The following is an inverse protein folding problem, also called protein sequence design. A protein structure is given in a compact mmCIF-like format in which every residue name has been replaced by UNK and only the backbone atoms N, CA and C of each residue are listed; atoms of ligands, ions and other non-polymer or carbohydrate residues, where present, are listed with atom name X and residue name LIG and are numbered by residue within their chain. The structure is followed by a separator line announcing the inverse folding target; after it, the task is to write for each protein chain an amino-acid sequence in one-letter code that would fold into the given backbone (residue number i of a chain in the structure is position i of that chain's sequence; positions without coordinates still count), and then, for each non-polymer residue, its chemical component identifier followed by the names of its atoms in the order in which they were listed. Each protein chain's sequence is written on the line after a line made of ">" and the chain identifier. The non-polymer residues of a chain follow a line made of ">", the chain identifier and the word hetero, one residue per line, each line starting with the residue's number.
data_IF_161766360593
#
_entry.id   IF_161766360593
#
_cell.length_a   1.000
_cell.length_b   1.000
_cell.length_c   1.000
_cell.angle_alpha   90.00
_cell.angle_beta   90.00
_cell.angle_gamma   90.00
#
_symmetry.space_group_name_H-M   'P 1'
#
loop_
_entity.id
_entity.type
_entity.pdbx_description
1 polymer ?
2 polymer ?
3 non-polymer ?
4 non-polymer ?
5 non-polymer ?
6 non-polymer ?
7 non-polymer ?
8 water ?
#
# COMPACT_ATOMS: atom_id res chain seq x y z
N UNK A 5 12.91 12.33 -12.57
CA UNK A 5 12.69 13.62 -11.91
C UNK A 5 13.61 13.72 -10.69
N UNK A 6 13.10 13.38 -9.50
CA UNK A 6 13.96 13.18 -8.34
C UNK A 6 14.29 11.69 -8.24
N UNK A 7 14.32 11.13 -7.02
CA UNK A 7 14.24 9.68 -6.93
C UNK A 7 12.82 9.26 -7.21
N UNK A 8 12.61 8.46 -8.24
CA UNK A 8 11.28 7.98 -8.55
C UNK A 8 11.40 6.55 -9.01
N UNK A 9 10.49 5.70 -8.59
CA UNK A 9 10.66 4.27 -8.83
C UNK A 9 9.46 3.69 -9.57
N UNK A 10 9.72 2.67 -10.36
CA UNK A 10 8.65 1.88 -10.96
C UNK A 10 8.89 0.43 -10.57
N UNK A 11 7.85 -0.20 -10.02
CA UNK A 11 7.95 -1.54 -9.45
C UNK A 11 6.90 -2.44 -10.07
N UNK A 12 7.31 -3.64 -10.47
CA UNK A 12 6.41 -4.73 -10.77
C UNK A 12 6.47 -5.69 -9.61
N UNK A 13 5.31 -5.98 -9.04
CA UNK A 13 5.16 -6.84 -7.87
C UNK A 13 4.47 -8.11 -8.33
N UNK A 14 5.01 -9.28 -7.95
CA UNK A 14 4.31 -10.54 -8.26
C UNK A 14 4.26 -11.42 -7.01
N UNK A 15 3.15 -12.17 -6.88
CA UNK A 15 2.93 -13.09 -5.77
C UNK A 15 2.44 -14.41 -6.34
N UNK A 16 3.18 -15.48 -6.11
CA UNK A 16 2.83 -16.81 -6.58
C UNK A 16 2.54 -17.67 -5.37
N UNK A 17 1.31 -18.16 -5.28
CA UNK A 17 0.89 -19.04 -4.19
C UNK A 17 0.75 -20.45 -4.75
N UNK A 18 1.51 -21.40 -4.22
CA UNK A 18 1.45 -22.78 -4.65
C UNK A 18 0.71 -23.57 -3.57
N UNK A 19 -0.45 -24.13 -3.94
CA UNK A 19 -1.35 -24.76 -2.99
C UNK A 19 -1.18 -26.28 -2.99
N UNK A 20 -0.97 -26.87 -4.16
CA UNK A 20 -0.64 -28.29 -4.26
C UNK A 20 -0.01 -28.51 -5.63
N UNK A 21 0.18 -29.77 -5.99
CA UNK A 21 0.80 -30.12 -7.28
C UNK A 21 -0.06 -29.67 -8.45
N UNK A 22 -1.37 -29.58 -8.25
CA UNK A 22 -2.31 -29.27 -9.30
C UNK A 22 -2.88 -27.85 -9.25
N UNK A 23 -2.54 -27.04 -8.25
CA UNK A 23 -3.13 -25.71 -8.14
C UNK A 23 -2.15 -24.65 -7.63
N UNK A 24 -2.02 -23.59 -8.41
CA UNK A 24 -1.26 -22.40 -8.04
C UNK A 24 -2.01 -21.17 -8.53
N UNK A 25 -1.72 -20.03 -7.90
CA UNK A 25 -2.25 -18.74 -8.32
C UNK A 25 -1.12 -17.73 -8.51
N UNK A 26 -1.20 -16.97 -9.59
CA UNK A 26 -0.30 -15.85 -9.83
C UNK A 26 -1.08 -14.53 -9.68
N UNK A 27 -0.40 -13.53 -9.15
CA UNK A 27 -0.98 -12.20 -8.99
C UNK A 27 0.13 -11.18 -9.23
N UNK A 28 -0.22 -10.03 -9.79
CA UNK A 28 0.78 -9.05 -10.16
C UNK A 28 0.21 -7.65 -10.38
N UNK A 29 1.07 -6.66 -10.18
CA UNK A 29 0.67 -5.26 -10.32
C UNK A 29 1.90 -4.40 -10.63
N UNK A 30 1.64 -3.20 -11.12
CA UNK A 30 2.68 -2.22 -11.39
C UNK A 30 2.39 -0.93 -10.66
N UNK A 31 3.45 -0.37 -10.06
CA UNK A 31 3.37 0.78 -9.16
C UNK A 31 4.35 1.87 -9.57
N UNK A 32 3.88 3.10 -9.63
CA UNK A 32 4.71 4.29 -9.79
C UNK A 32 4.84 4.94 -8.41
N UNK A 33 6.00 4.76 -7.77
CA UNK A 33 6.11 4.96 -6.33
C UNK A 33 4.91 4.34 -5.62
N UNK A 34 4.06 5.17 -5.01
CA UNK A 34 2.98 4.66 -4.19
C UNK A 34 1.63 4.61 -4.92
N UNK A 35 1.59 4.94 -6.21
CA UNK A 35 0.37 4.92 -7.00
C UNK A 35 0.33 3.67 -7.87
N UNK A 36 -0.69 2.83 -7.69
CA UNK A 36 -0.82 1.70 -8.59
C UNK A 36 -1.18 2.18 -9.99
N UNK A 37 -0.38 1.80 -10.98
CA UNK A 37 -0.69 2.18 -12.35
C UNK A 37 -1.15 1.02 -13.22
N UNK A 38 -0.80 -0.23 -12.86
CA UNK A 38 -1.13 -1.37 -13.70
C UNK A 38 -1.60 -2.53 -12.85
N UNK A 39 -2.50 -3.33 -13.41
CA UNK A 39 -2.92 -4.58 -12.80
C UNK A 39 -2.56 -5.72 -13.72
N UNK A 40 -2.87 -6.95 -13.33
CA UNK A 40 -2.71 -8.13 -14.21
C UNK A 40 -4.01 -8.94 -14.19
N UNK A 41 -4.53 -9.29 -15.35
CA UNK A 41 -5.76 -10.13 -15.44
C UNK A 41 -5.30 -11.58 -15.36
N UNK A 42 -5.50 -12.23 -14.21
CA UNK A 42 -5.01 -13.62 -14.03
C UNK A 42 -5.85 -14.62 -14.82
N UNK A 43 -7.09 -14.28 -15.16
CA UNK A 43 -7.98 -15.18 -15.94
C UNK A 43 -7.55 -15.27 -17.39
N UNK A 44 -7.30 -14.13 -18.03
CA UNK A 44 -6.91 -14.17 -19.43
C UNK A 44 -5.44 -13.80 -19.67
N UNK A 45 -4.70 -13.51 -18.60
CA UNK A 45 -3.27 -13.29 -18.71
C UNK A 45 -2.89 -12.05 -19.48
N UNK A 46 -3.44 -10.90 -19.09
CA UNK A 46 -3.22 -9.67 -19.85
C UNK A 46 -2.95 -8.49 -18.90
N UNK A 47 -2.39 -7.41 -19.45
CA UNK A 47 -2.09 -6.23 -18.65
C UNK A 47 -3.33 -5.36 -18.52
N UNK A 48 -3.59 -4.86 -17.30
CA UNK A 48 -4.70 -3.93 -17.04
C UNK A 48 -4.09 -2.54 -16.88
N UNK A 49 -4.47 -1.62 -17.75
CA UNK A 49 -3.99 -0.24 -17.70
C UNK A 49 -5.01 0.55 -16.91
N UNK A 50 -4.65 0.94 -15.69
CA UNK A 50 -5.64 1.47 -14.76
C UNK A 50 -5.96 2.94 -15.03
N UNK A 51 -5.06 3.69 -15.66
CA UNK A 51 -5.28 5.09 -15.96
C UNK A 51 -5.18 5.32 -17.47
N UNK A 52 -5.77 6.44 -17.90
CA UNK A 52 -5.72 6.82 -19.31
C UNK A 52 -4.29 6.96 -19.83
N UNK A 53 -3.34 7.26 -18.94
CA UNK A 53 -1.94 7.48 -19.32
C UNK A 53 -1.04 6.29 -18.97
N UNK A 54 -1.62 5.17 -18.54
CA UNK A 54 -0.82 4.04 -18.07
C UNK A 54 0.00 3.39 -19.16
N UNK A 55 -0.24 3.71 -20.43
CA UNK A 55 0.63 3.18 -21.48
C UNK A 55 1.89 4.00 -21.65
N UNK A 56 2.01 5.12 -20.94
CA UNK A 56 3.16 6.00 -21.15
C UNK A 56 3.31 6.33 -22.62
N UNK A 57 4.55 6.28 -23.09
CA UNK A 57 4.85 6.55 -24.49
C UNK A 57 5.18 5.28 -25.26
N UNK A 58 4.92 4.11 -24.68
CA UNK A 58 5.14 2.86 -25.40
C UNK A 58 4.02 2.66 -26.43
N UNK A 59 4.38 2.07 -27.56
CA UNK A 59 3.41 1.72 -28.59
C UNK A 59 2.65 0.45 -28.19
N UNK A 60 1.55 0.18 -28.90
CA UNK A 60 0.81 -1.04 -28.65
C UNK A 60 1.61 -2.26 -29.04
N UNK A 61 2.43 -2.15 -30.11
CA UNK A 61 3.34 -3.23 -30.49
C UNK A 61 4.27 -3.61 -29.34
N UNK A 62 4.99 -2.62 -28.77
CA UNK A 62 5.92 -2.89 -27.67
C UNK A 62 5.21 -3.54 -26.49
N UNK A 63 4.03 -3.02 -26.13
CA UNK A 63 3.31 -3.52 -24.97
C UNK A 63 2.72 -4.91 -25.23
N UNK A 64 2.33 -5.21 -26.47
CA UNK A 64 1.96 -6.57 -26.86
C UNK A 64 3.11 -7.52 -26.63
N UNK A 65 4.31 -7.16 -27.10
CA UNK A 65 5.45 -8.04 -26.88
C UNK A 65 5.73 -8.23 -25.40
N UNK A 66 5.58 -7.16 -24.62
CA UNK A 66 5.83 -7.29 -23.18
C UNK A 66 4.81 -8.20 -22.52
N UNK A 67 3.55 -8.08 -22.93
CA UNK A 67 2.50 -8.93 -22.37
C UNK A 67 2.78 -10.40 -22.67
N UNK A 68 3.15 -10.72 -23.92
CA UNK A 68 3.59 -12.08 -24.24
C UNK A 68 4.76 -12.55 -23.39
N UNK A 69 5.79 -11.70 -23.26
CA UNK A 69 6.93 -12.05 -22.43
C UNK A 69 6.50 -12.44 -21.03
N UNK A 70 5.58 -11.64 -20.46
CA UNK A 70 5.12 -11.89 -19.10
C UNK A 70 4.39 -13.22 -19.02
N UNK A 71 3.53 -13.51 -19.99
CA UNK A 71 2.84 -14.80 -20.02
C UNK A 71 3.84 -15.94 -20.06
N UNK A 72 4.83 -15.87 -20.98
CA UNK A 72 5.83 -16.91 -21.10
C UNK A 72 6.56 -17.12 -19.78
N UNK A 73 6.98 -16.03 -19.16
CA UNK A 73 7.70 -16.11 -17.90
C UNK A 73 6.85 -16.74 -16.81
N UNK A 74 5.58 -16.36 -16.72
CA UNK A 74 4.74 -16.81 -15.62
C UNK A 74 4.37 -18.29 -15.78
N UNK A 75 4.00 -18.69 -17.01
CA UNK A 75 3.71 -20.10 -17.28
C UNK A 75 4.94 -20.97 -17.07
N UNK A 76 6.11 -20.50 -17.54
CA UNK A 76 7.32 -21.29 -17.37
C UNK A 76 7.75 -21.39 -15.91
N UNK A 77 7.64 -20.30 -15.16
CA UNK A 77 7.93 -20.32 -13.73
C UNK A 77 7.05 -21.33 -13.01
N UNK A 78 5.74 -21.25 -13.26
CA UNK A 78 4.80 -22.17 -12.62
C UNK A 78 5.12 -23.62 -12.97
N UNK A 79 5.30 -23.89 -14.26
CA UNK A 79 5.60 -25.24 -14.71
C UNK A 79 6.87 -25.78 -14.04
N UNK A 80 7.94 -24.99 -14.04
CA UNK A 80 9.21 -25.45 -13.49
C UNK A 80 9.11 -25.71 -12.00
N UNK A 81 8.54 -24.77 -11.25
CA UNK A 81 8.40 -24.93 -9.81
C UNK A 81 7.57 -26.16 -9.48
N UNK A 82 6.43 -26.33 -10.16
CA UNK A 82 5.55 -27.45 -9.85
C UNK A 82 6.22 -28.77 -10.22
N UNK A 83 6.98 -28.78 -11.30
CA UNK A 83 7.73 -29.98 -11.66
C UNK A 83 8.72 -30.36 -10.56
N UNK A 84 9.43 -29.37 -10.00
CA UNK A 84 10.49 -29.70 -9.05
C UNK A 84 9.98 -30.06 -7.65
N UNK A 85 8.77 -29.65 -7.28
CA UNK A 85 8.17 -30.00 -6.00
C UNK A 85 6.99 -30.93 -6.30
N UNK A 86 7.22 -32.24 -6.26
CA UNK A 86 6.26 -33.21 -6.77
C UNK A 86 5.54 -33.95 -5.66
N UNK A 87 4.21 -34.07 -5.80
CA UNK A 87 3.33 -34.92 -4.99
C UNK A 87 3.23 -34.50 -3.53
N UNK A 88 4.22 -34.88 -2.72
CA UNK A 88 4.05 -34.88 -1.27
C UNK A 88 5.12 -34.06 -0.56
N UNK A 89 5.75 -33.11 -1.24
CA UNK A 89 6.67 -32.23 -0.54
C UNK A 89 5.88 -31.40 0.47
N UNK A 90 6.28 -31.52 1.73
CA UNK A 90 5.60 -30.88 2.86
C UNK A 90 5.71 -29.37 2.77
N UNK A 91 6.41 -28.86 1.75
CA UNK A 91 6.47 -27.41 1.55
C UNK A 91 5.10 -26.83 1.29
N UNK A 92 4.17 -27.61 0.74
CA UNK A 92 2.87 -27.05 0.35
C UNK A 92 2.05 -26.74 1.60
N UNK A 93 1.37 -25.59 1.63
CA UNK A 93 1.43 -24.55 0.60
C UNK A 93 2.64 -23.66 0.80
N UNK A 94 3.13 -23.05 -0.28
CA UNK A 94 4.18 -22.05 -0.12
C UNK A 94 3.92 -20.89 -1.08
N UNK A 95 4.68 -19.82 -0.88
CA UNK A 95 4.48 -18.57 -1.60
C UNK A 95 5.79 -17.90 -1.91
N UNK A 96 5.87 -17.41 -3.15
CA UNK A 96 7.04 -16.77 -3.72
C UNK A 96 6.66 -15.33 -4.02
N UNK A 97 7.50 -14.39 -3.59
CA UNK A 97 7.27 -12.97 -3.88
C UNK A 97 8.40 -12.45 -4.76
N UNK A 98 8.05 -11.59 -5.73
CA UNK A 98 9.02 -11.00 -6.63
C UNK A 98 8.80 -9.49 -6.65
N UNK A 99 9.88 -8.74 -6.48
CA UNK A 99 9.88 -7.29 -6.59
C UNK A 99 10.93 -6.94 -7.64
N UNK A 100 10.50 -6.41 -8.77
CA UNK A 100 11.43 -6.10 -9.85
C UNK A 100 11.11 -4.73 -10.41
N UNK A 101 12.12 -4.00 -10.86
CA UNK A 101 11.83 -2.67 -11.33
C UNK A 101 13.09 -1.83 -11.41
N UNK A 102 12.87 -0.51 -11.43
CA UNK A 102 13.97 0.42 -11.61
C UNK A 102 13.67 1.68 -10.81
N UNK A 103 14.74 2.41 -10.51
CA UNK A 103 14.70 3.70 -9.85
C UNK A 103 15.47 4.70 -10.70
N UNK A 104 14.91 5.89 -10.91
CA UNK A 104 15.65 7.02 -11.43
C UNK A 104 16.13 7.88 -10.27
N UNK A 105 17.39 8.30 -10.35
CA UNK A 105 17.96 9.29 -9.44
C UNK A 105 18.40 10.50 -10.27
N UNK A 106 18.03 11.68 -9.81
CA UNK A 106 18.31 12.90 -10.56
C UNK A 106 19.82 13.09 -10.71
N UNK A 107 20.29 13.10 -11.96
CA UNK A 107 21.67 13.37 -12.26
C UNK A 107 22.56 12.16 -12.31
N UNK A 108 22.10 11.00 -11.82
CA UNK A 108 22.87 9.77 -11.84
C UNK A 108 22.19 8.71 -12.68
N UNK A 109 22.89 7.57 -12.77
CA UNK A 109 22.36 6.45 -13.53
C UNK A 109 21.11 5.90 -12.85
N UNK A 110 20.20 5.29 -13.62
CA UNK A 110 19.13 4.50 -13.01
C UNK A 110 19.70 3.27 -12.32
N UNK A 111 18.87 2.65 -11.50
CA UNK A 111 19.16 1.37 -10.88
C UNK A 111 18.09 0.39 -11.31
N UNK A 112 18.45 -0.85 -11.58
CA UNK A 112 17.49 -1.91 -11.79
C UNK A 112 17.67 -2.98 -10.71
N UNK A 113 16.56 -3.64 -10.36
CA UNK A 113 16.62 -4.69 -9.35
C UNK A 113 15.57 -5.76 -9.64
N UNK A 114 15.79 -6.92 -9.02
CA UNK A 114 14.96 -8.12 -9.21
C UNK A 114 15.23 -8.99 -7.97
N UNK A 115 14.35 -8.92 -6.98
CA UNK A 115 14.49 -9.56 -5.69
C UNK A 115 13.38 -10.57 -5.44
N UNK A 116 13.72 -11.69 -4.81
CA UNK A 116 12.80 -12.82 -4.65
C UNK A 116 12.79 -13.20 -3.17
N UNK A 117 11.62 -13.58 -2.67
CA UNK A 117 11.43 -14.08 -1.32
C UNK A 117 10.65 -15.40 -1.39
N UNK A 118 11.01 -16.32 -0.50
CA UNK A 118 10.33 -17.60 -0.34
C UNK A 118 9.74 -17.57 1.06
N UNK A 119 8.41 -17.72 1.14
CA UNK A 119 7.68 -17.67 2.40
C UNK A 119 8.08 -16.47 3.25
N UNK A 120 8.23 -15.32 2.60
CA UNK A 120 8.49 -14.08 3.30
C UNK A 120 9.94 -13.84 3.67
N UNK A 121 10.86 -14.75 3.32
CA UNK A 121 12.28 -14.60 3.60
C UNK A 121 13.04 -14.35 2.31
N UNK A 122 13.98 -13.39 2.33
CA UNK A 122 14.88 -13.17 1.19
C UNK A 122 15.44 -14.50 0.68
N UNK A 123 15.33 -14.73 -0.62
CA UNK A 123 15.82 -15.95 -1.22
C UNK A 123 17.01 -15.71 -2.14
N UNK A 124 16.86 -14.86 -3.16
CA UNK A 124 17.94 -14.58 -4.10
C UNK A 124 17.65 -13.25 -4.80
N UNK A 125 18.68 -12.72 -5.47
CA UNK A 125 18.42 -11.55 -6.31
C UNK A 125 19.28 -11.62 -7.55
N UNK A 126 18.94 -10.79 -8.53
CA UNK A 126 19.66 -10.73 -9.79
C UNK A 126 20.67 -9.60 -9.71
N UNK A 127 21.94 -9.91 -10.01
CA UNK A 127 23.08 -9.00 -9.91
C UNK A 127 23.76 -8.95 -11.29
N UNK A 128 23.20 -8.08 -12.14
CA UNK A 128 23.74 -7.65 -13.44
C UNK A 128 23.82 -8.79 -14.45
N UNK A 129 24.40 -9.90 -14.08
CA UNK A 129 24.40 -11.02 -15.00
C UNK A 129 24.21 -12.35 -14.30
N UNK A 130 24.06 -12.36 -12.97
CA UNK A 130 24.12 -13.59 -12.20
C UNK A 130 23.02 -13.60 -11.15
N UNK A 131 22.39 -14.75 -10.95
CA UNK A 131 21.50 -14.96 -9.81
C UNK A 131 22.31 -15.30 -8.55
N UNK A 132 22.15 -14.51 -7.49
CA UNK A 132 22.99 -14.59 -6.30
C UNK A 132 22.11 -14.97 -5.12
N UNK A 133 22.39 -16.09 -4.43
CA UNK A 133 21.55 -16.50 -3.30
C UNK A 133 21.75 -15.60 -2.09
N UNK A 134 20.68 -15.36 -1.37
CA UNK A 134 20.80 -14.61 -0.13
C UNK A 134 21.62 -15.43 0.85
N UNK A 135 22.66 -14.86 1.48
CA UNK A 135 23.46 -15.66 2.42
C UNK A 135 22.65 -16.17 3.61
N UNK A 136 21.44 -15.67 3.80
CA UNK A 136 20.62 -16.12 4.91
C UNK A 136 19.68 -17.28 4.64
N UNK A 137 19.40 -17.62 3.37
CA UNK A 137 18.35 -18.60 3.09
C UNK A 137 18.90 -19.95 2.64
N UNK A 138 20.21 -20.15 2.70
CA UNK A 138 20.82 -21.47 2.70
C UNK A 138 20.64 -22.31 1.44
N UNK A 139 20.43 -23.60 1.69
CA UNK A 139 20.59 -24.63 0.67
C UNK A 139 19.59 -24.48 -0.48
N UNK A 140 18.34 -24.15 -0.14
CA UNK A 140 17.35 -23.96 -1.19
C UNK A 140 17.73 -22.83 -2.12
N UNK A 141 18.20 -21.70 -1.56
CA UNK A 141 18.54 -20.57 -2.41
C UNK A 141 19.69 -20.95 -3.35
N UNK A 142 20.67 -21.69 -2.82
CA UNK A 142 21.79 -22.11 -3.66
C UNK A 142 21.33 -23.02 -4.81
N UNK A 143 20.39 -23.95 -4.52
CA UNK A 143 19.91 -24.86 -5.58
C UNK A 143 19.13 -24.11 -6.65
N UNK A 144 18.26 -23.20 -6.24
CA UNK A 144 17.52 -22.42 -7.22
C UNK A 144 18.50 -21.63 -8.10
N UNK A 145 19.52 -21.04 -7.47
CA UNK A 145 20.44 -20.21 -8.24
C UNK A 145 21.28 -21.05 -9.19
N UNK A 146 21.69 -22.26 -8.78
CA UNK A 146 22.35 -23.17 -9.71
C UNK A 146 21.49 -23.32 -10.97
N UNK A 147 20.21 -23.66 -10.80
CA UNK A 147 19.39 -23.90 -11.98
C UNK A 147 19.28 -22.64 -12.84
N UNK A 148 19.06 -21.48 -12.21
CA UNK A 148 18.86 -20.25 -12.99
C UNK A 148 20.12 -19.87 -13.75
N UNK A 149 21.30 -20.03 -13.11
CA UNK A 149 22.56 -19.63 -13.74
C UNK A 149 23.04 -20.64 -14.78
N UNK A 150 22.72 -21.92 -14.64
CA UNK A 150 23.24 -22.92 -15.58
C UNK A 150 22.22 -23.42 -16.60
N UNK A 151 20.94 -23.53 -16.24
CA UNK A 151 19.98 -24.08 -17.19
C UNK A 151 19.27 -23.00 -18.02
N UNK A 152 18.65 -22.03 -17.35
CA UNK A 152 17.99 -20.93 -18.05
C UNK A 152 18.95 -19.76 -18.28
N UNK A 153 20.21 -20.12 -18.54
CA UNK A 153 21.25 -19.13 -18.82
C UNK A 153 20.77 -18.09 -19.83
N UNK A 154 20.29 -18.55 -20.98
CA UNK A 154 19.88 -17.66 -22.04
C UNK A 154 18.67 -16.76 -21.81
N UNK A 155 18.26 -16.54 -20.57
CA UNK A 155 17.27 -15.50 -20.26
C UNK A 155 17.80 -14.45 -19.30
N UNK A 156 18.92 -14.73 -18.62
CA UNK A 156 19.60 -13.69 -17.86
C UNK A 156 19.69 -12.39 -18.65
N UNK A 157 20.10 -12.48 -19.92
CA UNK A 157 20.33 -11.30 -20.74
C UNK A 157 19.04 -10.53 -20.95
N UNK A 158 17.92 -11.25 -21.02
CA UNK A 158 16.61 -10.59 -21.08
C UNK A 158 16.33 -9.82 -19.81
N UNK A 159 16.45 -10.49 -18.65
CA UNK A 159 16.10 -9.86 -17.38
C UNK A 159 16.89 -8.58 -17.23
N UNK A 160 18.20 -8.67 -17.46
CA UNK A 160 19.05 -7.49 -17.38
C UNK A 160 18.50 -6.37 -18.25
N UNK A 161 18.28 -6.64 -19.54
CA UNK A 161 17.85 -5.58 -20.43
C UNK A 161 16.49 -5.06 -20.03
N UNK A 162 15.64 -5.92 -19.47
CA UNK A 162 14.32 -5.47 -19.03
C UNK A 162 14.44 -4.49 -17.87
N UNK A 163 15.28 -4.79 -16.88
CA UNK A 163 15.23 -3.96 -15.68
C UNK A 163 16.14 -2.75 -15.77
N UNK A 164 17.14 -2.78 -16.64
CA UNK A 164 18.12 -1.72 -16.69
C UNK A 164 17.99 -0.84 -17.93
N UNK A 165 17.43 -1.35 -19.02
CA UNK A 165 17.15 -0.61 -20.24
C UNK A 165 15.67 -0.28 -20.39
N UNK A 166 14.80 -1.30 -20.51
CA UNK A 166 13.39 -1.08 -20.82
C UNK A 166 12.64 -0.36 -19.70
N UNK A 167 12.90 -0.73 -18.46
CA UNK A 167 12.20 -0.12 -17.33
C UNK A 167 12.46 1.38 -17.21
N UNK A 168 13.71 1.87 -17.23
CA UNK A 168 13.89 3.33 -17.16
C UNK A 168 13.23 4.08 -18.31
N UNK A 169 13.33 3.54 -19.53
CA UNK A 169 12.70 4.18 -20.69
C UNK A 169 11.19 4.24 -20.52
N UNK A 170 10.60 3.17 -19.98
CA UNK A 170 9.15 3.16 -19.79
C UNK A 170 8.73 4.13 -18.71
N UNK A 171 9.46 4.14 -17.59
CA UNK A 171 9.14 5.06 -16.49
C UNK A 171 9.21 6.50 -16.94
N UNK A 172 10.24 6.85 -17.71
CA UNK A 172 10.33 8.21 -18.25
C UNK A 172 9.10 8.55 -19.11
N UNK A 173 8.69 7.61 -19.96
CA UNK A 173 7.48 7.81 -20.74
C UNK A 173 6.22 7.95 -19.89
N UNK A 174 6.09 7.10 -18.87
CA UNK A 174 4.91 7.14 -18.01
C UNK A 174 4.81 8.47 -17.28
N UNK A 175 5.93 8.93 -16.71
CA UNK A 175 5.95 10.23 -16.06
C UNK A 175 5.53 11.31 -17.03
N UNK A 176 6.04 11.26 -18.26
CA UNK A 176 5.70 12.28 -19.22
C UNK A 176 4.22 12.21 -19.62
N UNK A 177 3.66 11.01 -19.74
CA UNK A 177 2.28 10.88 -20.20
C UNK A 177 1.30 11.32 -19.12
N UNK A 178 1.64 11.10 -17.84
CA UNK A 178 0.77 11.52 -16.75
C UNK A 178 0.64 13.03 -16.57
N UNK A 179 1.50 13.82 -17.22
CA UNK A 179 1.50 15.26 -17.00
C UNK A 179 0.21 15.94 -17.46
N UNK A 180 -0.55 15.33 -18.36
CA UNK A 180 -1.84 15.90 -18.74
C UNK A 180 -2.97 15.44 -17.83
N UNK A 181 -2.68 14.66 -16.80
CA UNK A 181 -3.73 14.09 -15.96
C UNK A 181 -3.50 14.23 -14.47
N UNK A 182 -2.25 14.15 -13.99
CA UNK A 182 -2.00 13.95 -12.57
C UNK A 182 -1.52 15.25 -11.95
N UNK A 183 -1.92 15.45 -10.69
CA UNK A 183 -1.60 16.64 -9.92
C UNK A 183 -0.27 16.44 -9.23
N UNK A 184 0.58 17.45 -9.29
CA UNK A 184 1.77 17.38 -8.48
C UNK A 184 1.58 17.96 -7.09
N UNK A 185 0.44 18.62 -6.82
CA UNK A 185 0.12 19.20 -5.52
C UNK A 185 -1.37 19.08 -5.29
N UNK A 186 -1.77 18.36 -4.25
CA UNK A 186 -3.18 18.27 -3.87
C UNK A 186 -3.36 18.85 -2.46
N UNK A 187 -4.38 19.72 -2.31
CA UNK A 187 -4.63 20.35 -1.00
C UNK A 187 -5.48 19.44 -0.10
N UNK A 188 -5.16 19.38 1.18
CA UNK A 188 -5.94 18.56 2.12
C UNK A 188 -7.13 19.29 2.70
N UNK A 189 -8.16 18.52 3.03
CA UNK A 189 -9.18 18.96 3.98
C UNK A 189 -8.72 18.62 5.40
N UNK A 190 -9.26 19.34 6.38
CA UNK A 190 -8.90 19.06 7.76
C UNK A 190 -10.11 19.29 8.64
N UNK A 191 -10.19 18.54 9.75
CA UNK A 191 -11.30 18.74 10.68
C UNK A 191 -10.92 18.21 12.07
N UNK A 192 -11.69 18.62 13.08
CA UNK A 192 -11.41 18.25 14.47
C UNK A 192 -12.42 17.25 14.98
N UNK A 193 -11.97 16.36 15.87
CA UNK A 193 -12.89 15.49 16.60
C UNK A 193 -12.30 15.16 17.96
N UNK A 194 -13.05 14.48 18.80
CA UNK A 194 -12.42 13.98 20.00
C UNK A 194 -11.86 12.59 19.70
N UNK A 195 -11.08 12.06 20.65
CA UNK A 195 -10.61 10.72 20.55
C UNK A 195 -10.90 9.91 21.79
N UNK A 196 -10.38 8.70 21.85
CA UNK A 196 -10.57 7.88 23.05
C UNK A 196 -9.92 8.51 24.27
N UNK A 197 -10.44 8.19 25.44
CA UNK A 197 -9.92 8.73 26.70
C UNK A 197 -8.48 8.27 26.94
N UNK A 198 -7.52 9.18 27.10
CA UNK A 198 -6.16 8.79 27.51
C UNK A 198 -6.05 8.39 28.97
N UNK A 199 -7.05 8.69 29.80
CA UNK A 199 -6.99 8.35 31.19
C UNK A 199 -7.93 9.24 32.00
N UNK A 200 -8.12 8.90 33.27
CA UNK A 200 -9.02 9.69 34.11
C UNK A 200 -8.51 11.11 34.28
N UNK A 201 -9.44 12.06 34.24
CA UNK A 201 -9.03 13.44 34.29
C UNK A 201 -8.41 13.98 33.03
N UNK A 202 -8.50 13.26 31.91
CA UNK A 202 -7.85 13.67 30.67
C UNK A 202 -8.76 13.32 29.49
N UNK A 203 -8.57 14.06 28.40
CA UNK A 203 -9.24 13.79 27.14
C UNK A 203 -8.23 13.93 26.00
N UNK A 204 -8.65 13.51 24.80
CA UNK A 204 -7.79 13.54 23.63
C UNK A 204 -8.48 14.30 22.50
N UNK A 205 -7.78 15.25 21.88
CA UNK A 205 -8.25 15.97 20.69
C UNK A 205 -7.54 15.42 19.45
N UNK A 206 -8.26 15.35 18.32
CA UNK A 206 -7.73 14.79 17.08
C UNK A 206 -7.91 15.78 15.95
N UNK A 207 -6.83 16.09 15.25
CA UNK A 207 -6.83 16.94 14.06
C UNK A 207 -6.63 16.01 12.87
N UNK A 208 -7.65 15.85 12.03
CA UNK A 208 -7.58 15.03 10.84
C UNK A 208 -7.17 15.87 9.63
N UNK A 209 -6.25 15.36 8.82
CA UNK A 209 -5.75 16.03 7.62
C UNK A 209 -5.78 15.00 6.48
N UNK A 210 -6.66 15.22 5.51
CA UNK A 210 -7.05 14.18 4.56
C UNK A 210 -6.93 14.62 3.12
N UNK A 211 -6.23 13.83 2.31
CA UNK A 211 -6.22 13.99 0.87
C UNK A 211 -5.12 14.87 0.32
N UNK A 212 -3.99 14.96 1.00
CA UNK A 212 -2.91 15.83 0.56
C UNK A 212 -1.89 15.03 -0.23
N UNK A 213 -1.23 15.69 -1.18
CA UNK A 213 -0.09 15.17 -1.96
C UNK A 213 0.80 16.36 -2.27
N UNK A 214 2.14 16.21 -2.22
CA UNK A 214 2.90 15.02 -1.84
C UNK A 214 2.90 14.78 -0.33
N UNK A 215 3.71 13.83 0.12
CA UNK A 215 3.58 13.27 1.45
C UNK A 215 4.09 14.18 2.57
N UNK A 216 5.18 14.94 2.42
CA UNK A 216 5.65 15.75 3.55
C UNK A 216 4.57 16.75 3.98
N UNK A 217 4.34 16.84 5.30
CA UNK A 217 3.33 17.73 5.87
C UNK A 217 3.75 18.08 7.30
N UNK A 218 3.31 19.24 7.77
CA UNK A 218 3.56 19.72 9.13
C UNK A 218 2.21 20.02 9.78
N UNK A 219 2.01 19.51 11.00
CA UNK A 219 0.75 19.70 11.73
C UNK A 219 1.10 19.87 13.21
N UNK A 220 0.58 20.91 13.83
CA UNK A 220 0.77 21.02 15.27
C UNK A 220 -0.46 21.62 15.94
N UNK A 221 -0.69 21.22 17.18
CA UNK A 221 -1.65 21.90 18.04
C UNK A 221 -1.00 23.15 18.64
N UNK A 222 -1.83 24.17 18.86
CA UNK A 222 -1.43 25.54 19.13
C UNK A 222 -2.33 26.11 20.20
N UNK A 223 -1.78 27.00 21.00
CA UNK A 223 -2.60 27.96 21.75
C UNK A 223 -2.16 29.31 21.20
N UNK A 224 -2.93 29.84 20.26
CA UNK A 224 -2.51 31.05 19.58
C UNK A 224 -1.25 30.76 18.77
N UNK A 225 -0.18 31.50 19.02
CA UNK A 225 1.08 31.32 18.31
C UNK A 225 2.00 30.31 18.99
N UNK A 226 1.63 29.76 20.15
CA UNK A 226 2.49 28.85 20.90
C UNK A 226 2.20 27.40 20.52
N UNK A 227 3.16 26.74 19.88
CA UNK A 227 3.05 25.31 19.61
C UNK A 227 3.00 24.52 20.91
N UNK A 228 2.20 23.45 20.93
CA UNK A 228 1.93 22.67 22.14
C UNK A 228 2.80 21.41 22.22
N UNK A 229 3.41 21.19 23.39
CA UNK A 229 4.33 20.06 23.57
C UNK A 229 3.64 18.72 23.33
N UNK A 230 2.36 18.62 23.73
CA UNK A 230 1.68 17.35 23.65
C UNK A 230 1.32 16.89 22.26
N UNK A 231 1.70 17.65 21.22
CA UNK A 231 1.35 17.29 19.84
C UNK A 231 1.99 15.96 19.47
N UNK A 232 1.21 15.07 18.85
CA UNK A 232 1.76 13.80 18.39
C UNK A 232 1.18 13.41 17.04
N UNK A 233 2.04 13.24 16.04
CA UNK A 233 1.56 12.83 14.72
C UNK A 233 1.35 11.32 14.68
N UNK A 234 0.22 10.88 14.13
CA UNK A 234 -0.01 9.47 13.89
C UNK A 234 0.72 8.99 12.65
N UNK A 235 0.45 7.74 12.29
CA UNK A 235 1.00 7.21 11.06
C UNK A 235 0.29 7.84 9.88
N UNK A 236 0.99 7.94 8.75
CA UNK A 236 0.40 8.51 7.54
C UNK A 236 -0.12 7.35 6.71
N UNK A 237 -1.40 7.42 6.35
CA UNK A 237 -2.07 6.30 5.71
C UNK A 237 -2.51 6.69 4.32
N UNK A 238 -2.68 5.73 3.41
CA UNK A 238 -3.05 6.07 2.04
C UNK A 238 -4.54 6.37 1.88
N UNK A 239 -4.84 7.23 0.90
CA UNK A 239 -6.16 7.41 0.31
C UNK A 239 -6.15 6.93 -1.14
N UNK A 240 -7.29 7.10 -1.79
CA UNK A 240 -7.44 6.78 -3.20
C UNK A 240 -6.56 7.67 -4.09
N UNK A 241 -5.99 7.06 -5.13
CA UNK A 241 -5.27 7.78 -6.19
C UNK A 241 -4.03 8.46 -5.62
N UNK A 242 -3.31 7.72 -4.77
CA UNK A 242 -2.00 8.13 -4.30
C UNK A 242 -1.94 9.38 -3.42
N UNK A 243 -2.97 9.63 -2.62
CA UNK A 243 -2.93 10.72 -1.64
C UNK A 243 -2.87 10.15 -0.23
N UNK A 244 -2.83 11.04 0.77
CA UNK A 244 -2.42 10.65 2.11
C UNK A 244 -3.38 11.18 3.19
N UNK A 245 -3.42 10.47 4.32
CA UNK A 245 -4.26 10.83 5.46
C UNK A 245 -3.42 10.79 6.72
N UNK A 246 -3.64 11.75 7.62
CA UNK A 246 -2.87 11.86 8.85
C UNK A 246 -3.77 12.34 9.98
N UNK A 247 -3.48 11.86 11.19
CA UNK A 247 -4.12 12.31 12.43
C UNK A 247 -3.06 12.85 13.36
N UNK A 248 -3.29 14.05 13.90
CA UNK A 248 -2.40 14.63 14.91
C UNK A 248 -3.20 14.81 16.18
N UNK A 249 -2.79 14.14 17.25
CA UNK A 249 -3.57 14.14 18.48
C UNK A 249 -2.87 14.95 19.57
N UNK A 250 -3.67 15.34 20.57
CA UNK A 250 -3.19 16.10 21.72
C UNK A 250 -3.90 15.56 22.96
N UNK A 251 -3.15 15.19 23.98
CA UNK A 251 -3.77 14.81 25.25
C UNK A 251 -3.88 16.04 26.15
N UNK A 252 -5.06 16.22 26.74
CA UNK A 252 -5.42 17.40 27.49
C UNK A 252 -5.87 16.96 28.88
N UNK A 253 -5.36 17.61 29.92
CA UNK A 253 -5.87 17.33 31.25
C UNK A 253 -7.05 18.24 31.58
N UNK A 254 -7.96 17.74 32.43
CA UNK A 254 -9.06 18.55 32.95
C UNK A 254 -8.50 19.82 33.57
N UNK A 255 -8.97 20.98 33.08
CA UNK A 255 -8.53 22.27 33.58
C UNK A 255 -7.86 23.13 32.52
N UNK A 256 -7.36 22.50 31.45
CA UNK A 256 -6.98 23.23 30.25
C UNK A 256 -8.09 24.18 29.80
N UNK A 257 -7.69 25.39 29.43
CA UNK A 257 -8.61 26.45 29.08
C UNK A 257 -8.94 26.41 27.60
N UNK A 258 -10.17 26.83 27.27
CA UNK A 258 -10.59 26.99 25.89
C UNK A 258 -9.56 27.82 25.12
N UNK A 259 -9.49 27.64 23.79
CA UNK A 259 -8.61 28.43 22.97
C UNK A 259 -7.53 27.66 22.22
N UNK A 260 -7.68 26.34 22.14
CA UNK A 260 -6.73 25.51 21.40
C UNK A 260 -7.11 25.45 19.92
N UNK A 261 -6.11 25.31 19.06
CA UNK A 261 -6.34 25.16 17.64
C UNK A 261 -5.33 24.18 17.04
N UNK A 262 -5.58 23.81 15.80
CA UNK A 262 -4.70 22.96 15.01
C UNK A 262 -4.26 23.74 13.79
N UNK A 263 -2.98 23.66 13.45
CA UNK A 263 -2.39 24.39 12.34
C UNK A 263 -1.71 23.42 11.39
N UNK A 264 -2.05 23.51 10.10
CA UNK A 264 -1.56 22.60 9.06
C UNK A 264 -0.79 23.40 8.01
N UNK A 265 0.46 22.98 7.77
CA UNK A 265 1.35 23.52 6.74
C UNK A 265 1.67 22.45 5.70
N UNK A 266 1.54 22.81 4.43
CA UNK A 266 1.77 21.88 3.33
C UNK A 266 2.13 22.70 2.09
N UNK A 267 2.99 22.12 1.24
CA UNK A 267 3.47 22.83 0.05
C UNK A 267 2.33 23.21 -0.89
N UNK A 268 1.28 22.41 -0.95
CA UNK A 268 0.12 22.75 -1.76
C UNK A 268 -0.56 24.04 -1.29
N UNK A 269 -0.35 24.42 -0.03
CA UNK A 269 -1.01 25.58 0.54
C UNK A 269 -0.23 26.85 0.28
N UNK A 270 1.09 26.78 0.41
CA UNK A 270 2.00 27.86 0.01
C UNK A 270 1.55 29.20 0.60
N UNK A 271 1.74 29.31 1.91
CA UNK A 271 1.59 30.57 2.60
C UNK A 271 0.23 30.84 3.20
N UNK A 272 -0.71 29.92 3.09
CA UNK A 272 -2.01 30.05 3.76
C UNK A 272 -2.26 28.76 4.55
N UNK A 273 -1.73 28.69 5.77
CA UNK A 273 -1.94 27.52 6.60
C UNK A 273 -3.41 27.34 6.91
N UNK A 274 -3.83 26.07 7.04
CA UNK A 274 -5.16 25.81 7.58
C UNK A 274 -5.10 25.94 9.09
N UNK A 275 -6.04 26.68 9.67
CA UNK A 275 -6.12 26.77 11.13
C UNK A 275 -7.54 26.45 11.57
N UNK A 276 -7.67 25.49 12.48
CA UNK A 276 -8.95 24.98 12.98
C UNK A 276 -9.02 25.17 14.49
N UNK A 277 -10.10 25.78 14.95
CA UNK A 277 -10.26 26.06 16.37
C UNK A 277 -11.16 25.01 17.03
N UNK A 278 -10.74 24.48 18.17
CA UNK A 278 -11.59 23.59 18.94
C UNK A 278 -12.74 24.36 19.57
N UNK A 279 -13.98 23.99 19.24
CA UNK A 279 -15.17 24.66 19.77
C UNK A 279 -16.02 23.72 20.64
N UNK A 280 -15.45 22.61 21.10
CA UNK A 280 -16.15 21.69 21.98
C UNK A 280 -15.73 21.88 23.43
N UNK A 281 -16.15 20.93 24.26
CA UNK A 281 -15.80 20.98 25.68
C UNK A 281 -14.36 20.55 25.89
N UNK A 282 -13.77 21.02 27.00
CA UNK A 282 -12.48 20.52 27.47
C UNK A 282 -12.61 19.88 28.84
N UNK A 283 -13.80 19.43 29.21
CA UNK A 283 -14.02 18.73 30.47
C UNK A 283 -14.02 17.24 30.16
N UNK A 284 -13.07 16.41 30.65
CA UNK A 284 -13.09 14.99 30.32
C UNK A 284 -14.32 14.23 30.81
N UNK A 285 -14.91 13.44 29.93
CA UNK A 285 -15.99 12.54 30.37
C UNK A 285 -15.43 11.66 31.48
N UNK B 3 9.08 -17.76 6.82
CA UNK B 3 9.06 -16.74 7.86
C UNK B 3 8.04 -17.04 8.94
N UNK B 4 7.88 -16.11 9.82
CA UNK B 4 6.84 -16.25 10.83
C UNK B 4 5.57 -15.63 10.26
N UNK B 5 4.44 -16.24 10.59
CA UNK B 5 3.17 -15.65 10.25
C UNK B 5 3.00 -14.33 10.99
N UNK B 6 2.38 -13.36 10.35
CA UNK B 6 2.19 -12.06 10.97
C UNK B 6 0.73 -11.65 10.88
N UNK B 7 0.15 -11.33 12.05
CA UNK B 7 -1.26 -10.97 12.10
C UNK B 7 -1.45 -9.56 11.54
N UNK B 8 -2.55 -9.29 10.84
CA UNK B 8 -2.69 -7.99 10.18
C UNK B 8 -3.04 -6.89 11.17
N UNK B 9 -2.59 -5.70 10.84
CA UNK B 9 -2.99 -4.48 11.50
C UNK B 9 -4.07 -3.81 10.67
N UNK B 10 -5.07 -3.23 11.34
CA UNK B 10 -6.28 -2.75 10.69
C UNK B 10 -6.51 -1.32 11.14
N UNK B 11 -6.59 -0.39 10.17
CA UNK B 11 -6.87 1.01 10.50
C UNK B 11 -8.04 1.50 9.68
N UNK B 12 -8.98 2.19 10.31
CA UNK B 12 -10.24 2.59 9.69
C UNK B 12 -10.41 4.10 9.79
N UNK B 13 -10.86 4.73 8.71
CA UNK B 13 -10.93 6.19 8.74
C UNK B 13 -11.81 6.69 7.61
N UNK B 14 -12.47 7.82 7.85
CA UNK B 14 -13.26 8.41 6.78
C UNK B 14 -12.43 9.46 6.05
N UNK B 15 -12.81 9.71 4.80
CA UNK B 15 -12.06 10.62 3.93
C UNK B 15 -12.41 12.08 4.21
N UNK B 16 -13.67 12.35 4.54
CA UNK B 16 -14.22 13.66 4.82
C UNK B 16 -14.81 13.71 6.23
N UNK B 17 -14.99 14.89 6.79
CA UNK B 17 -15.68 15.00 8.08
C UNK B 17 -17.03 14.30 8.01
N UNK B 18 -17.39 13.63 9.10
CA UNK B 18 -18.62 12.88 9.12
C UNK B 18 -19.80 13.81 9.37
N UNK B 19 -20.80 13.71 8.50
CA UNK B 19 -22.02 14.50 8.60
C UNK B 19 -23.21 13.59 8.31
N UNK B 20 -24.07 13.40 9.31
CA UNK B 20 -25.21 12.51 9.17
C UNK B 20 -26.06 12.88 7.97
N UNK B 21 -26.27 11.91 7.08
CA UNK B 21 -27.04 12.12 5.87
C UNK B 21 -26.24 12.66 4.70
N UNK B 22 -24.95 12.86 4.86
CA UNK B 22 -24.12 13.36 3.77
C UNK B 22 -23.09 12.30 3.35
N UNK B 23 -22.95 12.10 2.04
CA UNK B 23 -22.09 11.03 1.55
C UNK B 23 -20.62 11.33 1.81
N UNK B 24 -19.83 10.26 1.88
CA UNK B 24 -18.47 10.26 2.40
C UNK B 24 -17.78 9.02 1.83
N UNK B 25 -16.54 8.80 2.21
CA UNK B 25 -15.83 7.58 1.83
C UNK B 25 -15.22 6.95 3.07
N UNK B 26 -15.44 5.65 3.22
CA UNK B 26 -14.89 4.85 4.29
C UNK B 26 -13.67 4.08 3.78
N UNK B 27 -12.54 4.20 4.49
CA UNK B 27 -11.26 3.57 4.18
C UNK B 27 -10.89 2.54 5.23
N UNK B 28 -10.33 1.42 4.77
CA UNK B 28 -9.74 0.42 5.66
C UNK B 28 -8.39 0.00 5.11
N UNK B 29 -7.34 0.26 5.88
CA UNK B 29 -5.96 -0.05 5.53
C UNK B 29 -5.52 -1.25 6.35
N UNK B 30 -5.20 -2.35 5.68
CA UNK B 30 -4.81 -3.60 6.32
C UNK B 30 -3.34 -3.86 5.97
N UNK B 31 -2.48 -4.01 6.98
CA UNK B 31 -1.06 -4.02 6.67
C UNK B 31 -0.26 -4.95 7.60
N UNK B 32 0.97 -5.26 7.18
CA UNK B 32 1.92 -5.96 8.02
C UNK B 32 1.73 -7.45 8.13
N UNK B 33 0.94 -8.06 7.25
CA UNK B 33 0.53 -9.45 7.45
C UNK B 33 1.29 -10.39 6.51
N UNK B 34 1.29 -11.65 6.88
CA UNK B 34 1.94 -12.72 6.12
C UNK B 34 1.40 -14.06 6.60
N UNK B 35 1.02 -14.98 5.69
CA UNK B 35 1.10 -14.90 4.23
C UNK B 35 -0.04 -14.10 3.61
N UNK B 36 -0.16 -14.11 2.29
CA UNK B 36 -1.03 -13.16 1.60
C UNK B 36 -2.50 -13.56 1.60
N UNK B 37 -2.83 -14.81 1.91
CA UNK B 37 -4.23 -15.23 1.90
C UNK B 37 -5.00 -14.42 2.94
N UNK B 38 -5.99 -13.62 2.51
CA UNK B 38 -6.69 -12.77 3.47
C UNK B 38 -8.13 -12.54 2.99
N UNK B 39 -9.03 -12.32 3.95
CA UNK B 39 -10.40 -11.91 3.65
C UNK B 39 -10.67 -10.60 4.37
N UNK B 40 -10.72 -9.51 3.60
CA UNK B 40 -11.09 -8.19 4.11
C UNK B 40 -12.45 -7.82 3.52
N UNK B 41 -13.37 -7.40 4.39
CA UNK B 41 -14.66 -6.90 3.97
C UNK B 41 -14.95 -5.59 4.70
N UNK B 42 -15.60 -4.64 4.03
CA UNK B 42 -16.20 -3.51 4.71
C UNK B 42 -17.66 -3.84 5.01
N UNK B 43 -18.11 -3.47 6.22
CA UNK B 43 -19.40 -3.86 6.75
C UNK B 43 -20.32 -2.67 7.00
N UNK B 44 -21.59 -2.84 6.67
CA UNK B 44 -22.66 -1.93 7.07
C UNK B 44 -23.65 -2.75 7.89
N UNK B 45 -23.77 -2.42 9.18
CA UNK B 45 -24.61 -3.17 10.11
C UNK B 45 -24.33 -4.67 10.06
N UNK B 46 -23.04 -5.02 10.07
CA UNK B 46 -22.63 -6.41 10.15
C UNK B 46 -22.64 -7.19 8.85
N UNK B 47 -23.07 -6.61 7.75
CA UNK B 47 -23.11 -7.33 6.47
C UNK B 47 -22.08 -6.72 5.52
N UNK B 48 -21.42 -7.60 4.75
CA UNK B 48 -20.42 -7.16 3.80
C UNK B 48 -21.03 -6.24 2.75
N UNK B 49 -20.37 -5.12 2.49
CA UNK B 49 -20.78 -4.24 1.40
C UNK B 49 -20.32 -4.88 0.10
N UNK B 50 -21.28 -5.16 -0.80
CA UNK B 50 -21.02 -5.93 -2.01
C UNK B 50 -20.15 -5.17 -3.01
N UNK B 51 -20.25 -3.83 -3.05
CA UNK B 51 -19.52 -2.99 -3.99
C UNK B 51 -18.47 -2.16 -3.25
N UNK B 52 -17.20 -2.56 -3.35
CA UNK B 52 -16.11 -1.79 -2.79
C UNK B 52 -14.98 -1.67 -3.80
N UNK B 53 -14.09 -0.72 -3.53
CA UNK B 53 -12.84 -0.60 -4.28
C UNK B 53 -11.71 -1.09 -3.40
N UNK B 54 -10.75 -1.78 -4.01
CA UNK B 54 -9.56 -2.24 -3.31
C UNK B 54 -8.36 -2.16 -4.24
N UNK B 55 -7.21 -1.86 -3.66
CA UNK B 55 -5.96 -1.98 -4.39
C UNK B 55 -5.57 -3.46 -4.54
N UNK B 56 -4.66 -3.69 -5.48
CA UNK B 56 -3.90 -4.94 -5.53
C UNK B 56 -2.99 -5.08 -4.32
N UNK B 57 -2.61 -6.33 -4.05
CA UNK B 57 -1.62 -6.62 -3.03
C UNK B 57 -0.30 -5.95 -3.35
N UNK B 58 0.27 -5.29 -2.36
CA UNK B 58 1.64 -4.83 -2.41
C UNK B 58 2.33 -5.33 -1.15
N UNK B 59 3.63 -5.10 -1.07
CA UNK B 59 4.28 -5.52 0.15
C UNK B 59 5.41 -4.59 0.50
N UNK B 60 5.68 -4.50 1.80
CA UNK B 60 6.79 -3.72 2.28
C UNK B 60 8.09 -4.45 1.98
N UNK B 61 9.17 -3.87 2.45
CA UNK B 61 10.48 -4.42 2.17
C UNK B 61 10.94 -5.43 3.20
N UNK B 62 10.22 -5.56 4.31
CA UNK B 62 10.28 -6.78 5.10
C UNK B 62 9.46 -7.90 4.48
N UNK B 63 8.87 -7.68 3.30
CA UNK B 63 8.03 -8.62 2.55
C UNK B 63 6.62 -8.83 3.13
N UNK B 64 6.19 -8.07 4.12
CA UNK B 64 4.82 -8.22 4.59
C UNK B 64 3.86 -7.39 3.74
N UNK B 65 2.63 -7.88 3.58
CA UNK B 65 1.69 -7.35 2.61
C UNK B 65 0.82 -6.22 3.19
N UNK B 66 0.26 -5.41 2.29
CA UNK B 66 -0.71 -4.40 2.67
C UNK B 66 -1.69 -4.13 1.53
N UNK B 67 -2.90 -3.69 1.93
CA UNK B 67 -4.08 -3.46 1.09
C UNK B 67 -4.80 -2.22 1.59
N UNK B 68 -5.40 -1.49 0.65
CA UNK B 68 -6.30 -0.38 0.95
C UNK B 68 -7.66 -0.65 0.33
N UNK B 69 -8.71 -0.60 1.14
CA UNK B 69 -10.11 -0.71 0.74
C UNK B 69 -10.79 0.64 0.92
N UNK B 70 -11.72 0.98 0.02
CA UNK B 70 -12.56 2.14 0.27
C UNK B 70 -13.89 2.00 -0.46
N UNK B 71 -14.93 2.60 0.12
CA UNK B 71 -16.24 2.68 -0.55
C UNK B 71 -17.00 3.93 -0.11
N UNK B 72 -17.99 4.31 -0.93
CA UNK B 72 -18.88 5.42 -0.61
C UNK B 72 -19.79 4.99 0.52
N UNK B 73 -20.14 5.92 1.41
CA UNK B 73 -21.09 5.56 2.46
C UNK B 73 -21.71 6.85 2.99
N UNK B 74 -22.85 6.72 3.65
CA UNK B 74 -23.52 7.87 4.26
C UNK B 74 -23.63 7.63 5.75
N UNK B 75 -22.86 8.32 6.59
CA UNK B 75 -22.93 8.08 8.03
C UNK B 75 -24.26 8.55 8.62
N UNK B 76 -24.57 7.99 9.79
CA UNK B 76 -25.90 7.97 10.38
C UNK B 76 -25.81 7.61 11.85
N UNK B 77 -26.77 8.11 12.62
CA UNK B 77 -26.85 7.76 14.04
C UNK B 77 -26.96 6.26 14.22
N UNK B 78 -27.91 5.62 13.52
CA UNK B 78 -28.15 4.19 13.74
C UNK B 78 -27.08 3.32 13.10
N UNK B 79 -26.61 3.69 11.91
CA UNK B 79 -25.83 2.77 11.09
C UNK B 79 -24.43 2.55 11.67
N UNK B 80 -24.02 1.28 11.75
CA UNK B 80 -22.68 0.91 12.18
C UNK B 80 -21.87 0.45 10.97
N UNK B 81 -20.76 1.12 10.71
CA UNK B 81 -19.84 0.70 9.65
C UNK B 81 -18.54 0.20 10.26
N UNK B 82 -17.93 -0.78 9.60
CA UNK B 82 -16.76 -1.45 10.17
C UNK B 82 -15.90 -2.07 9.08
N UNK B 83 -14.75 -2.60 9.50
CA UNK B 83 -13.86 -3.39 8.66
C UNK B 83 -13.68 -4.75 9.33
N UNK B 84 -13.89 -5.83 8.58
CA UNK B 84 -13.77 -7.20 9.07
C UNK B 84 -12.63 -7.90 8.32
N UNK B 85 -11.75 -8.55 9.06
CA UNK B 85 -10.60 -9.26 8.49
C UNK B 85 -10.52 -10.68 9.06
N UNK B 86 -10.32 -11.65 8.18
CA UNK B 86 -9.95 -13.00 8.57
C UNK B 86 -8.63 -13.38 7.90
N UNK B 87 -7.85 -14.19 8.60
CA UNK B 87 -6.49 -14.51 8.22
C UNK B 87 -6.11 -15.73 9.05
N UNK B 88 -5.08 -16.45 8.60
CA UNK B 88 -4.73 -17.68 9.30
C UNK B 88 -4.24 -17.38 10.72
N UNK B 89 -3.62 -16.23 10.94
CA UNK B 89 -3.20 -15.89 12.30
C UNK B 89 -4.36 -15.51 13.20
N UNK B 90 -5.58 -15.57 12.71
CA UNK B 90 -6.75 -15.16 13.47
C UNK B 90 -7.66 -16.35 13.64
N UNK B 91 -8.13 -16.59 14.87
CA UNK B 91 -9.00 -17.71 15.15
C UNK B 91 -10.44 -17.43 14.72
N UNK B 92 -10.89 -16.18 14.78
CA UNK B 92 -12.14 -15.84 14.10
C UNK B 92 -12.05 -14.41 13.54
N UNK B 93 -12.98 -13.99 12.70
CA UNK B 93 -12.82 -12.67 12.05
C UNK B 93 -12.74 -11.54 13.08
N UNK B 94 -11.79 -10.64 12.84
CA UNK B 94 -11.57 -9.47 13.67
C UNK B 94 -12.29 -8.27 13.09
N UNK B 95 -13.06 -7.56 13.91
CA UNK B 95 -13.91 -6.46 13.45
C UNK B 95 -13.48 -5.16 14.13
N UNK B 96 -13.23 -4.15 13.32
CA UNK B 96 -12.75 -2.84 13.76
C UNK B 96 -13.80 -1.84 13.31
N UNK B 97 -14.49 -1.24 14.28
CA UNK B 97 -15.63 -0.39 13.96
C UNK B 97 -15.17 1.03 13.62
N UNK B 98 -15.94 1.71 12.79
CA UNK B 98 -15.69 3.12 12.55
C UNK B 98 -16.40 3.94 13.61
N UNK B 99 -15.70 4.92 14.21
CA UNK B 99 -16.27 5.73 15.27
C UNK B 99 -15.80 7.17 15.12
N UNK B 100 -16.78 8.07 14.85
CA UNK B 100 -16.65 9.53 14.96
C UNK B 100 -16.23 10.08 16.33
N UNK B 101 -16.97 9.81 17.42
CA UNK B 101 -16.65 10.39 18.74
C UNK B 101 -15.24 10.03 19.20
N UNK B 102 -14.62 9.05 18.56
CA UNK B 102 -13.20 8.79 18.63
C UNK B 102 -12.58 9.17 17.29
N UNK B 103 -11.26 9.24 17.22
CA UNK B 103 -10.74 9.63 15.92
C UNK B 103 -10.77 8.48 14.93
N UNK B 104 -11.73 7.57 15.09
CA UNK B 104 -11.62 6.19 14.62
C UNK B 104 -10.21 5.66 14.91
N UNK B 105 -9.62 6.11 16.02
CA UNK B 105 -8.25 5.72 16.39
C UNK B 105 -8.22 4.28 16.89
#
# INVERSE_FOLDING_TARGET
>A
ADASSEHVSFHVIQIFSFVNQSWARGQGSGWLDELQTHGWDSESGTIIFLHQWSKGQFSNEELSDLELLFRFYLFGLTREIQDHASQDYSKYPFEVQVKAGCELHSGGSPEGFFQVAFNGLDLLSFQQTTWVPSPGCGSLAQSVCHLLNHQYEGVTETVYNLIRSTCPRFLLGLLDAGKMYVHRQVRPEAWLSSGPSPGPGRLQLVCHVSGFYPKPVWVMWMRGEQEQQGTQLGDILPNANGTWYLRATLDVADGEAAGLSCRVKHSSLEGQDIILYWRGSLVPR
>B
DAAIQRTPKIQVYSRHPAENGKSNFLNCYVSGFHPSDIEVDLLKNGERIEKVEHSDLSFSKDWSFYLLYYTEFTPTEKDEYACRVNHVTLSQPKIVKWDRDMGSLVPR
#
